data_IF_402621265766
#
_entry.id   IF_402621265766
#
_cell.length_a   1.000
_cell.length_b   1.000
_cell.length_c   1.000
_cell.angle_alpha   90.00
_cell.angle_beta   90.00
_cell.angle_gamma   90.00
#
_symmetry.space_group_name_H-M   'P 1'
#
loop_
_entity.id
_entity.type
_entity.pdbx_description
1 polymer ?
#
# COMPACT_ATOMS: atom_id res chain seq x y z
N UNK A 1 1.68 10.46 -21.50
CA UNK A 1 1.43 10.87 -20.20
C UNK A 1 2.09 9.96 -19.61
N UNK A 2 2.76 10.58 -18.27
CA UNK A 2 3.77 10.09 -17.54
C UNK A 2 3.06 8.47 -16.40
N UNK A 3 3.50 7.70 -16.66
CA UNK A 3 3.06 6.66 -15.08
C UNK A 3 3.86 6.93 -13.96
N UNK A 4 3.23 6.93 -12.98
CA UNK A 4 3.39 7.41 -11.27
C UNK A 4 4.05 6.15 -11.33
N UNK A 5 5.32 6.66 -10.72
CA UNK A 5 6.22 5.38 -9.98
C UNK A 5 5.52 4.65 -8.44
N UNK A 6 6.30 3.87 -7.69
CA UNK A 6 5.64 3.26 -6.45
C UNK A 6 5.83 4.27 -5.85
N UNK A 7 6.94 4.81 -5.58
CA UNK A 7 7.58 6.24 -4.29
C UNK A 7 6.78 6.95 -4.77
N UNK A 8 6.44 7.56 -6.14
CA UNK A 8 5.37 8.76 -6.01
C UNK A 8 4.35 8.33 -5.71
N UNK A 9 3.42 6.88 -5.90
CA UNK A 9 2.49 6.46 -5.02
C UNK A 9 2.07 6.28 -3.54
N UNK A 10 3.73 5.89 -2.94
CA UNK A 10 3.56 6.19 -1.51
C UNK A 10 3.81 7.58 -1.01
N UNK A 11 4.33 8.18 -1.36
CA UNK A 11 4.71 9.89 -1.21
C UNK A 11 3.31 10.37 -1.45
N UNK A 12 2.17 9.96 -2.42
CA UNK A 12 0.54 10.50 -2.31
C UNK A 12 -0.24 9.77 -1.35
N UNK A 13 -0.06 8.62 -1.10
CA UNK A 13 -0.72 7.81 0.01
C UNK A 13 -0.08 8.30 1.28
N UNK A 14 0.90 8.49 1.84
CA UNK A 14 1.36 9.31 3.25
C UNK A 14 0.81 10.63 3.14
N UNK A 15 1.45 11.38 2.10
CA UNK A 15 0.62 12.78 2.34
C UNK A 15 -0.73 12.87 2.50
N UNK A 16 -1.37 11.79 1.90
CA UNK A 16 -3.29 11.98 1.87
C UNK A 16 -3.38 11.69 3.02
N UNK A 17 -3.05 10.67 3.39
CA UNK A 17 -3.46 10.32 4.84
C UNK A 17 -2.19 10.48 6.55
N UNK A 18 -1.88 11.42 6.10
CA UNK A 18 -1.06 12.20 6.88
C UNK A 18 -1.10 11.85 8.54
N UNK A 19 -2.39 11.67 8.66
CA UNK A 19 -2.55 11.71 10.04
C UNK A 19 -3.54 10.58 10.74
N UNK A 20 -3.68 8.90 10.27
CA UNK A 20 -4.17 8.09 11.23
C UNK A 20 -5.54 7.70 10.36
N UNK A 21 -4.94 6.14 10.76
CA UNK A 21 -5.68 4.77 10.43
C UNK A 21 -6.00 4.30 9.12
N UNK A 22 -6.88 3.63 8.94
CA UNK A 22 -7.06 2.40 8.00
C UNK A 22 -8.20 3.01 7.01
N UNK A 23 -7.28 3.20 5.61
CA UNK A 23 -8.41 4.31 4.38
C UNK A 23 -8.36 3.13 3.23
N UNK A 24 -9.96 3.20 2.36
CA UNK A 24 -10.10 2.81 0.91
C UNK A 24 -9.08 3.36 0.24
N UNK A 25 -8.11 2.24 -0.87
CA UNK A 25 -7.61 2.64 -2.12
C UNK A 25 -8.25 3.65 -3.14
N UNK A 26 -9.48 3.18 -2.86
CA UNK A 26 -10.35 3.87 -3.48
C UNK A 26 -11.00 5.59 -3.11
N UNK A 27 -10.47 5.65 -1.88
CA UNK A 27 -11.08 7.22 -1.42
C UNK A 27 -9.83 7.93 -1.59
N UNK A 28 -8.30 7.03 -1.68
CA UNK A 28 -7.15 8.39 -1.97
C UNK A 28 -6.93 8.44 -3.29
N UNK A 29 -7.62 7.23 -3.95
CA UNK A 29 -7.43 7.42 -5.67
C UNK A 29 -8.62 7.38 -6.07
N UNK A 30 -9.67 8.22 -6.58
CA UNK A 30 -10.93 7.93 -7.16
C UNK A 30 -11.17 7.22 -8.64
N UNK A 31 -10.46 7.59 -9.41
CA UNK A 31 -10.12 6.68 -10.86
C UNK A 31 -10.80 8.11 -12.00
N UNK A 32 -10.62 9.09 -11.11
CA UNK A 32 -11.18 9.91 -12.39
C UNK A 32 -9.94 10.33 -13.53
N UNK A 33 -8.90 9.73 -13.70
CA UNK A 33 -7.85 10.49 -14.75
C UNK A 33 -7.23 9.12 -14.65
N UNK A 34 -6.50 8.91 -15.22
CA UNK A 34 -5.25 7.76 -15.71
C UNK A 34 -4.21 8.04 -14.76
N UNK A 35 -4.10 9.19 -13.94
CA UNK A 35 -2.57 9.05 -12.79
C UNK A 35 -3.72 8.57 -11.95
N UNK A 36 -4.44 8.18 -11.10
CA UNK A 36 -5.72 7.70 -10.66
C UNK A 36 -5.18 6.27 -10.70
N UNK A 37 -5.65 5.76 -12.07
CA UNK A 37 -5.82 4.38 -12.59
C UNK A 37 -4.22 3.75 -12.09
N UNK A 38 -3.45 4.25 -12.20
CA UNK A 38 -2.24 3.78 -12.21
C UNK A 38 -1.70 4.32 -10.71
N UNK A 39 -1.73 4.50 -10.09
CA UNK A 39 -2.17 4.50 -8.66
C UNK A 39 -2.52 3.42 -7.72
N UNK A 40 -3.85 3.26 -8.33
CA UNK A 40 -3.96 1.85 -7.71
C UNK A 40 -3.94 0.80 -8.20
N UNK A 41 -3.37 0.65 -9.45
CA UNK A 41 -2.44 -0.65 -10.02
C UNK A 41 -1.20 -0.64 -9.22
N UNK A 42 0.01 0.64 -8.71
CA UNK A 42 0.89 0.64 -7.82
C UNK A 42 0.40 0.38 -6.65
N UNK A 43 -0.91 0.42 -5.88
CA UNK A 43 -1.17 -0.24 -4.78
C UNK A 43 -1.59 -2.01 -4.73
N UNK A 44 -1.96 -2.02 -5.53
CA UNK A 44 -1.70 -3.75 -5.92
C UNK A 44 -0.43 -4.10 -5.33
N UNK A 45 0.75 -3.75 -6.18
CA UNK A 45 2.33 -3.93 -6.12
C UNK A 45 2.88 -3.50 -4.38
N UNK A 46 2.48 -2.74 -4.03
CA UNK A 46 2.73 -2.15 -2.29
C UNK A 46 1.98 -3.39 -1.81
N UNK A 47 0.94 -3.84 -1.99
CA UNK A 47 0.10 -4.64 -0.91
C UNK A 47 1.00 -6.18 -1.51
N UNK A 48 1.46 -6.42 -2.55
CA UNK A 48 2.57 -7.55 -2.80
C UNK A 48 3.27 -7.48 -2.23
N UNK A 49 4.07 -6.80 -1.92
CA UNK A 49 5.11 -6.32 -1.27
C UNK A 49 5.42 -6.04 0.33
N UNK A 50 3.40 -6.03 1.07
CA UNK A 50 3.81 -5.55 2.30
C UNK A 50 3.86 -4.54 2.80
N UNK A 51 3.99 -3.11 1.97
CA UNK A 51 3.87 -2.14 2.58
C UNK A 51 2.79 -1.51 2.42
N UNK A 52 1.42 -2.26 1.65
CA UNK A 52 0.21 -1.69 2.30
C UNK A 52 -0.17 -2.84 2.62
N UNK A 53 -0.80 -2.83 3.76
CA UNK A 53 -1.57 -3.92 5.05
C UNK A 53 -3.17 -4.00 5.36
N UNK A 54 -3.89 -4.80 4.84
CA UNK A 54 -5.39 -5.02 5.07
C UNK A 54 -5.29 -4.33 6.90
N UNK A 55 -6.28 -3.76 7.08
CA UNK A 55 -7.14 -3.63 8.27
C UNK A 55 -7.10 -4.76 9.37
N UNK A 56 -7.65 -5.64 8.31
CA UNK A 56 -7.92 -7.38 8.90
C UNK A 56 -6.97 -8.46 8.51
N UNK A 57 -6.47 -9.10 9.34
CA UNK A 57 -5.82 -9.73 8.92
C UNK A 57 -6.13 -10.94 7.91
N UNK A 58 -6.21 -11.50 6.46
CA UNK A 58 -6.05 -12.12 5.66
C UNK A 58 -5.49 -13.09 5.95
N UNK A 59 -4.72 -14.05 6.68
CA UNK A 59 -3.83 -14.61 6.93
C UNK A 59 -2.70 -15.26 5.48
N UNK A 60 -2.83 -14.69 4.69
CA UNK A 60 -2.15 -14.17 3.57
C UNK A 60 -0.95 -14.32 3.29
N UNK A 61 0.21 -14.26 2.65
CA UNK A 61 1.30 -14.10 2.97
C UNK A 61 1.49 -12.51 1.76
N UNK A 62 2.21 -11.61 1.67
CA UNK A 62 1.95 -10.77 0.89
C UNK A 62 2.03 -10.98 -0.28
N UNK A 63 2.96 -11.26 -1.08
CA UNK A 63 2.87 -12.17 -2.83
C UNK A 63 1.91 -12.69 -3.04
N UNK A 64 0.83 -13.39 -1.90
CA UNK A 64 -0.23 -13.96 -2.39
C UNK A 64 -1.85 -12.76 -2.38
N UNK A 65 -1.89 -11.71 -1.80
CA UNK A 65 -2.15 -10.40 -1.83
C UNK A 65 -2.72 -10.07 -3.08
N UNK A 66 -3.95 -9.37 -2.39
CA UNK A 66 -4.25 -8.80 -3.70
C UNK A 66 -5.29 -7.47 -3.06
N UNK A 67 -5.59 -6.55 -3.87
CA UNK A 67 -6.32 -5.40 -3.68
C UNK A 67 -7.84 -5.53 -2.95
N UNK A 68 -8.81 -5.93 -2.30
CA UNK A 68 -10.47 -5.53 -1.81
C UNK A 68 -11.03 -4.51 -2.01
N UNK A 69 -11.55 -4.03 -2.85
CA UNK A 69 -12.36 -2.55 -2.50
C UNK A 69 -13.12 -2.80 -1.16
N UNK A 70 -13.49 -3.43 -0.49
CA UNK A 70 -14.08 -3.17 0.65
C UNK A 70 -13.31 -3.55 2.20
N UNK A 71 -12.06 -3.54 1.38
CA UNK A 71 -10.77 -3.73 3.12
C UNK A 71 -10.32 -2.41 2.67
N UNK A 72 -9.74 -1.53 4.15
CA UNK A 72 -9.36 -0.43 4.49
C UNK A 72 -7.76 -0.84 4.48
N UNK A 73 -6.90 -0.09 3.89
CA UNK A 73 -5.45 -0.62 4.17
C UNK A 73 -4.64 0.64 4.53
N UNK A 74 -3.71 0.24 5.34
CA UNK A 74 -2.65 1.32 6.18
C UNK A 74 -1.30 1.36 5.54
N UNK A 75 -0.60 2.20 5.42
CA UNK A 75 1.01 2.33 5.43
C UNK A 75 1.82 1.61 6.06
N UNK A 76 2.52 0.17 5.59
CA UNK A 76 3.51 0.18 6.72
C UNK A 76 5.16 0.30 5.84
N UNK A 77 5.59 1.19 6.48
CA UNK A 77 7.18 1.44 6.10
C UNK A 77 8.27 0.88 6.68
N UNK A 78 7.99 -0.51 5.93
CA UNK A 78 9.19 -1.81 6.09
C UNK A 78 10.48 -0.95 6.01
N UNK A 79 11.43 -0.64 6.90
CA UNK A 79 12.41 -0.04 6.83
C UNK A 79 13.02 -1.66 5.95
N UNK A 80 12.94 -1.82 5.22
CA UNK A 80 14.31 -3.49 4.80
C UNK A 80 15.51 -2.88 5.25
N UNK A 81 15.36 -2.99 6.48
CA UNK A 81 17.47 -3.36 7.38
C UNK A 81 17.78 -4.69 6.62
N UNK A 82 19.25 -4.43 6.45
CA UNK A 82 19.22 -5.84 5.70
C UNK A 82 19.92 -6.45 7.21
N UNK A 83 19.71 -6.27 8.34
CA UNK A 83 19.89 -6.91 9.90
C UNK A 83 18.86 -6.98 10.39
N UNK A 84 17.69 -7.96 9.61
CA UNK A 84 16.81 -8.76 10.50
C UNK A 84 17.23 -10.07 10.53
N UNK A 85 18.35 -10.26 10.97
CA UNK A 85 18.76 -11.37 11.66
C UNK A 85 19.04 -11.47 12.57
N UNK A 86 18.43 -12.39 13.57
CA UNK A 86 18.66 -12.95 15.28
C UNK A 86 18.18 -11.36 16.09
N UNK A 87 16.83 -11.70 16.38
CA UNK A 87 16.64 -12.41 18.19
C UNK A 87 16.03 -13.51 18.64
N UNK A 88 16.31 -14.47 17.98
CA UNK A 88 15.51 -15.51 19.04
C UNK A 88 15.61 -15.48 20.50
N UNK A 89 14.78 -15.12 21.15
CA UNK A 89 14.92 -15.46 22.95
C UNK A 89 15.72 -16.38 23.24
#
# INVERSE_FOLDING_TARGET
>A
MITPTLNQTEGVWINRTSDQGDHYIQAIFPKENHSDLSHRSNCNELIRRGNLQPEYADYLPPAQRTWDQEQRYHYVHILTSPDAKNIIY
#
